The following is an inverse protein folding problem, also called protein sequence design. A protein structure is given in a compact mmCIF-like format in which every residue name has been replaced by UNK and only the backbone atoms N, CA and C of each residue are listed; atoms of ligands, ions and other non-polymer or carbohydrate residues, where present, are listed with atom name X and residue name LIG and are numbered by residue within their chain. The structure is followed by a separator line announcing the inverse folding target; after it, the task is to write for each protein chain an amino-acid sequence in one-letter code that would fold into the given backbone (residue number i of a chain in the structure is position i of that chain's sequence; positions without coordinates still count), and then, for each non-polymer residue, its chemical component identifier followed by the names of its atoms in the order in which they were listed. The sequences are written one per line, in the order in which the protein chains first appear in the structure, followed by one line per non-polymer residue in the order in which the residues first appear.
data_IF_956350418743
#
_entry.id   IF_956350418743
#
_cell.length_a   1.000
_cell.length_b   1.000
_cell.length_c   1.000
_cell.angle_alpha   90.00
_cell.angle_beta   90.00
_cell.angle_gamma   90.00
#
_symmetry.space_group_name_H-M   'P 1'
#
loop_
_entity.id
_entity.type
_entity.pdbx_description
1 polymer ?
#
# COMPACT_ATOMS: atom_id res chain seq x y z
N UNK A 1 3.04 -23.38 -4.08
CA UNK A 1 4.00 -23.61 -2.97
C UNK A 1 3.74 -24.09 -2.00
N UNK A 2 3.00 -23.88 -0.93
CA UNK A 2 3.17 -24.48 0.20
C UNK A 2 2.71 -25.99 0.07
N UNK A 3 1.45 -25.86 -1.00
CA UNK A 3 1.38 -27.74 -0.90
C UNK A 3 2.25 -28.64 -1.73
N UNK A 4 3.54 -27.95 -2.25
CA UNK A 4 4.24 -28.40 -3.70
C UNK A 4 5.41 -28.23 -2.80
N UNK A 5 5.56 -28.12 -1.36
CA UNK A 5 6.97 -27.90 -0.77
C UNK A 5 8.18 -26.95 -1.22
N UNK A 6 7.98 -26.23 -2.31
CA UNK A 6 8.34 -25.48 -2.94
C UNK A 6 8.74 -24.22 -2.33
N UNK A 7 8.82 -24.12 -1.12
CA UNK A 7 8.69 -22.52 -0.50
C UNK A 7 10.19 -22.35 -0.83
N UNK A 8 10.97 -21.34 -1.71
CA UNK A 8 12.23 -20.47 -1.73
C UNK A 8 12.20 -19.63 -1.22
N UNK A 9 13.76 -18.77 -1.21
CA UNK A 9 13.76 -17.52 -0.96
C UNK A 9 13.74 -16.48 -1.77
N UNK A 10 13.91 -16.76 -3.02
CA UNK A 10 14.13 -16.45 -4.40
C UNK A 10 12.52 -16.19 -4.53
N UNK A 11 11.82 -16.90 -4.56
CA UNK A 11 10.29 -16.64 -5.05
C UNK A 11 9.73 -16.09 -4.30
N UNK A 12 9.69 -16.28 -2.96
CA UNK A 12 9.58 -15.23 -2.06
C UNK A 12 9.67 -13.75 -2.04
N UNK A 13 10.70 -13.55 -2.61
CA UNK A 13 11.33 -12.00 -2.99
C UNK A 13 10.43 -11.66 -4.34
N UNK A 14 10.49 -12.47 -5.42
CA UNK A 14 9.75 -12.17 -6.41
C UNK A 14 8.52 -12.12 -6.31
N UNK A 15 7.67 -12.47 -5.31
CA UNK A 15 6.56 -12.26 -5.18
C UNK A 15 5.77 -10.76 -4.93
N UNK A 16 6.52 -10.73 -3.87
CA UNK A 16 6.94 -9.48 -2.60
C UNK A 16 6.70 -8.38 -3.71
N UNK A 17 8.23 -8.19 -4.76
CA UNK A 17 8.28 -7.23 -6.18
C UNK A 17 7.21 -7.04 -6.37
N UNK A 18 6.40 -8.46 -6.90
CA UNK A 18 5.56 -8.31 -7.85
C UNK A 18 4.17 -7.69 -7.53
N UNK A 19 4.11 -7.58 -6.49
CA UNK A 19 2.73 -7.25 -5.41
C UNK A 19 3.14 -5.64 -5.62
N UNK A 20 4.43 -5.10 -5.62
CA UNK A 20 4.36 -3.77 -5.11
C UNK A 20 4.18 -3.28 -7.08
N UNK A 21 4.60 -3.99 -7.85
CA UNK A 21 3.94 -3.67 -9.28
C UNK A 21 2.72 -3.37 -9.50
N UNK A 22 1.81 -4.63 -9.07
CA UNK A 22 0.51 -4.73 -9.05
C UNK A 22 -0.27 -3.33 -8.60
N UNK A 23 0.18 -3.17 -7.50
CA UNK A 23 -0.30 -2.23 -6.65
C UNK A 23 -0.17 -0.45 -7.43
N UNK A 24 1.29 -0.80 -7.75
CA UNK A 24 1.37 0.39 -8.57
C UNK A 24 1.01 0.85 -10.03
N UNK A 25 0.38 -0.06 -10.74
CA UNK A 25 0.17 -0.33 -12.11
C UNK A 25 -1.96 -0.01 -11.52
N UNK A 26 -2.11 -0.25 -11.12
CA UNK A 26 -3.49 -0.29 -10.19
C UNK A 26 -3.92 1.13 -10.02
N UNK A 27 -3.24 1.85 -9.11
CA UNK A 27 -2.87 3.34 -8.84
C UNK A 27 -2.79 3.87 -10.15
N UNK A 28 -1.82 3.54 -10.82
CA UNK A 28 -1.60 4.85 -12.00
C UNK A 28 -2.89 4.46 -12.92
N UNK A 29 -3.13 3.40 -13.01
CA UNK A 29 -4.88 3.48 -13.85
C UNK A 29 -5.63 4.69 -13.36
N UNK A 30 -5.94 4.57 -11.88
CA UNK A 30 -7.14 5.50 -11.40
C UNK A 30 -6.27 6.86 -11.78
N UNK A 31 -5.13 6.87 -11.95
CA UNK A 31 -4.84 8.61 -12.41
C UNK A 31 -5.11 9.14 -14.04
N UNK A 32 -5.90 8.27 -14.54
CA UNK A 32 -6.68 8.36 -16.10
C UNK A 32 -8.24 8.51 -16.15
N UNK A 33 -8.61 8.20 -14.73
CA UNK A 33 -10.29 8.20 -14.64
C UNK A 33 -10.36 9.65 -14.49
N UNK A 34 -11.46 10.11 -14.61
CA UNK A 34 -12.13 11.96 -14.66
C UNK A 34 -12.61 11.44 -12.91
N UNK A 35 -11.57 11.53 -11.77
CA UNK A 35 -12.02 11.41 -10.99
C UNK A 35 -12.58 12.60 -10.09
N UNK A 36 -13.54 13.26 -9.66
CA UNK A 36 -13.56 14.45 -8.96
C UNK A 36 -12.84 14.58 -7.83
N UNK A 37 -12.55 16.38 -7.33
CA UNK A 37 -11.92 16.44 -6.68
C UNK A 37 -12.33 16.61 -5.18
N UNK A 38 -11.99 16.12 -3.86
CA UNK A 38 -12.42 16.15 -2.46
C UNK A 38 -11.32 17.29 -1.95
N UNK A 39 -11.39 18.13 -0.98
CA UNK A 39 -10.14 18.73 -0.67
C UNK A 39 -8.65 19.24 -1.05
N UNK A 40 -8.56 18.17 -1.96
CA UNK A 40 -7.53 17.90 -2.66
C UNK A 40 -7.83 17.49 -4.33
N UNK A 41 -6.96 17.39 -5.15
CA UNK A 41 -7.28 17.29 -6.53
C UNK A 41 -7.15 15.43 -6.25
N UNK A 42 -7.71 14.70 -6.96
CA UNK A 42 -7.94 13.42 -6.99
C UNK A 42 -6.45 12.68 -7.23
N UNK A 43 -5.90 13.29 -8.26
CA UNK A 43 -4.17 12.67 -8.45
C UNK A 43 -3.60 12.73 -7.70
N UNK A 44 -3.70 13.90 -6.76
CA UNK A 44 -3.17 13.61 -5.26
C UNK A 44 -3.24 13.21 -4.75
N UNK A 45 -4.37 12.63 -4.15
CA UNK A 45 -5.00 11.20 -3.05
C UNK A 45 -4.29 9.98 -4.11
N UNK A 46 -4.29 9.98 -5.00
CA UNK A 46 -3.54 8.96 -5.35
C UNK A 46 -2.15 8.39 -5.62
N UNK A 47 -2.00 9.58 -5.85
CA UNK A 47 -0.03 9.75 -4.98
C UNK A 47 0.49 9.35 -3.87
N UNK A 48 -0.02 9.88 -3.20
CA UNK A 48 -0.38 10.33 -1.05
C UNK A 48 -0.75 8.50 -1.43
N UNK A 49 -1.87 7.68 -1.57
CA UNK A 49 -1.65 6.37 -1.47
C UNK A 49 -0.62 5.46 -1.86
N UNK A 50 -0.34 5.81 -3.70
CA UNK A 50 0.93 5.03 -4.11
C UNK A 50 1.89 5.67 -2.82
N UNK A 51 2.35 6.65 -2.74
CA UNK A 51 3.86 6.50 -1.55
C UNK A 51 3.07 6.18 -0.44
N UNK A 52 2.23 6.36 0.32
CA UNK A 52 2.57 5.47 1.51
C UNK A 52 1.96 4.07 1.72
N UNK A 53 2.07 3.38 0.78
CA UNK A 53 2.52 2.20 0.23
C UNK A 53 3.42 1.50 0.11
N UNK A 54 4.35 2.38 -0.83
CA UNK A 54 5.33 1.99 -0.73
C UNK A 54 6.89 2.19 0.14
N UNK A 55 6.31 3.63 1.15
CA UNK A 55 7.16 3.85 2.44
C UNK A 55 6.49 2.80 3.50
N UNK A 56 5.33 2.41 3.88
CA UNK A 56 5.40 1.69 4.74
C UNK A 56 6.37 -0.12 4.68
N UNK A 57 6.21 -0.34 2.96
CA UNK A 57 7.19 -1.51 3.23
C UNK A 57 8.57 -1.55 2.70
N UNK A 58 9.10 0.15 2.31
CA UNK A 58 10.46 1.08 2.55
C UNK A 58 10.92 0.94 4.08
N UNK A 59 10.38 1.40 4.41
CA UNK A 59 10.72 1.54 5.95
C UNK A 59 11.17 0.20 6.66
N UNK A 60 10.11 -0.61 6.53
CA UNK A 60 10.42 -2.01 7.06
C UNK A 60 11.01 -2.50 6.46
N UNK A 61 12.00 -2.53 4.80
CA UNK A 61 13.32 -3.54 4.74
C UNK A 61 14.58 -2.38 4.80
N UNK A 62 14.56 -1.08 5.26
CA UNK A 62 15.56 -0.06 5.18
C UNK A 62 15.83 -0.32 6.69
N UNK A 63 15.04 -0.72 7.85
CA UNK A 63 15.09 -0.57 9.03
C UNK A 63 15.87 -2.42 9.39
N UNK A 64 15.25 -3.24 9.02
CA UNK A 64 16.25 -4.74 8.76
C UNK A 64 17.45 -4.42 8.15
N UNK A 65 17.68 -3.86 7.20
CA UNK A 65 18.67 -3.89 6.57
C UNK A 65 20.17 -3.08 7.10
N UNK A 66 19.36 -2.16 7.85
CA UNK A 66 20.20 -1.58 8.84
C UNK A 66 20.59 -1.61 10.21
N UNK A 67 20.07 -3.05 10.56
CA UNK A 67 19.98 -4.04 11.50
C UNK A 67 19.10 -2.55 12.88
N UNK A 68 18.41 -1.94 12.55
CA UNK A 68 17.86 -1.29 13.20
C UNK A 68 16.68 -1.85 14.00
N UNK A 69 16.49 -2.86 13.28
CA UNK A 69 15.15 -3.72 14.28
C UNK A 69 15.58 -5.43 13.94
N UNK A 70 15.65 -6.10 15.39
CA UNK A 70 16.04 -7.55 15.18
C UNK A 70 14.88 -8.61 15.18
N UNK A 71 13.54 -7.77 15.15
CA UNK A 71 12.63 -8.72 14.45
C UNK A 71 11.69 -7.97 13.75
N UNK A 72 10.90 -8.67 12.75
CA UNK A 72 10.04 -8.13 11.58
C UNK A 72 8.48 -7.04 12.36
N UNK A 73 8.84 -5.90 12.15
CA UNK A 73 7.71 -5.12 12.59
C UNK A 73 6.62 -5.41 11.86
N UNK A 74 5.81 -6.51 12.61
CA UNK A 74 4.59 -6.60 11.98
C UNK A 74 3.32 -5.35 12.33
N UNK A 75 3.66 -4.15 13.65
CA UNK A 75 2.55 -3.28 13.75
C UNK A 75 2.71 -2.50 12.97
N UNK A 76 1.39 -1.63 12.42
CA UNK A 76 0.98 -1.13 11.87
C UNK A 76 -0.43 -1.27 11.73
N UNK A 77 -1.08 0.29 11.49
CA UNK A 77 -2.46 0.89 11.59
C UNK A 77 -3.19 -0.02 10.14
N UNK A 78 -2.34 -0.50 8.88
CA UNK A 78 -2.57 -0.44 7.99
C UNK A 78 -1.49 -1.66 6.96
N UNK A 79 -2.19 -3.08 7.02
CA UNK A 79 -1.62 -4.23 6.80
C UNK A 79 -1.47 -4.41 5.15
N UNK A 80 -1.34 -5.17 4.45
CA UNK A 80 -0.94 -5.32 3.23
C UNK A 80 -2.35 -5.92 2.49
N UNK A 81 -3.88 -6.46 3.79
CA UNK A 81 -5.13 -7.43 3.47
C UNK A 81 -5.52 -6.06 2.72
N UNK A 82 -5.29 -4.91 4.01
CA UNK A 82 -6.60 -3.90 4.09
C UNK A 82 -6.54 -3.15 3.29
N UNK A 83 -5.28 -2.75 2.70
CA UNK A 83 -5.02 -2.26 1.21
C UNK A 83 -5.59 -2.14 -0.14
N UNK A 84 -5.36 -4.11 -0.14
CA UNK A 84 -6.21 -4.55 -0.92
C UNK A 84 -7.80 -4.72 -0.88
N UNK A 85 -8.04 -4.65 0.25
CA UNK A 85 -9.17 -4.33 0.22
C UNK A 85 -9.95 -3.27 -0.05
N UNK A 86 -9.10 -1.81 0.49
CA UNK A 86 -9.40 -0.67 -0.02
C UNK A 86 -9.70 -0.72 -1.71
N UNK A 87 -8.58 -1.19 -2.15
CA UNK A 87 -8.53 -0.90 -4.10
C UNK A 87 -9.68 -1.88 -4.35
N UNK A 88 -9.71 -2.66 -3.87
CA UNK A 88 -11.14 -3.87 -4.32
C UNK A 88 -12.49 -3.02 -4.49
N UNK A 89 -12.17 -2.21 -3.35
CA UNK A 89 -13.33 -1.53 -2.42
C UNK A 89 -13.73 -0.40 -3.40
N UNK A 90 -12.72 0.42 -3.93
CA UNK A 90 -13.01 1.70 -4.61
C UNK A 90 -13.02 1.27 -6.34
N UNK A 91 -12.62 0.14 -6.86
CA UNK A 91 -13.14 -0.71 -8.55
C UNK A 91 -14.66 -0.84 -8.02
N UNK A 92 -14.64 -1.68 -7.08
CA UNK A 92 -16.36 -2.03 -6.78
C UNK A 92 -17.09 -0.56 -6.43
N UNK A 93 -16.76 0.18 -6.22
CA UNK A 93 -17.72 1.45 -5.53
C UNK A 93 -17.57 2.11 -6.98
N UNK A 94 -16.69 2.03 -7.83
CA UNK A 94 -16.40 2.48 -9.41
C UNK A 94 -17.71 2.14 -10.61
N UNK A 95 -18.19 0.40 -10.15
CA UNK A 95 -18.79 0.54 -10.76
C UNK A 95 -20.32 1.06 -10.77
N UNK A 96 -20.11 1.53 -9.64
CA UNK A 96 -22.17 2.21 -9.37
C UNK A 96 -21.79 3.99 -9.65
N UNK A 97 -20.51 4.37 -8.66
CA UNK A 97 -20.88 5.87 -9.22
C UNK A 97 -18.67 6.50 -8.85
N UNK A 98 -18.23 6.70 -10.10
CA UNK A 98 -16.83 7.45 -9.92
C UNK A 98 -16.51 8.22 -8.99
N UNK A 99 -17.32 9.13 -8.40
CA UNK A 99 -16.90 10.04 -7.36
C UNK A 99 -16.46 8.90 -5.87
N UNK A 100 -17.70 7.80 -5.77
CA UNK A 100 -17.46 7.28 -4.56
C UNK A 100 -16.12 6.16 -4.68
N UNK A 101 -15.33 6.01 -5.64
CA UNK A 101 -14.33 5.67 -5.88
C UNK A 101 -13.04 6.37 -5.15
N UNK A 102 -13.37 7.56 -4.94
CA UNK A 102 -12.41 8.33 -3.87
C UNK A 102 -12.42 8.41 -2.64
N UNK A 103 -13.07 7.94 -1.95
CA UNK A 103 -13.27 7.58 -0.69
C UNK A 103 -12.68 6.85 -0.21
N UNK A 104 -11.89 5.21 -0.93
CA UNK A 104 -11.18 4.12 -0.28
C UNK A 104 -10.22 4.84 -0.15
N UNK A 105 -10.12 5.60 -1.57
CA UNK A 105 -8.47 6.09 -2.05
C UNK A 105 -8.37 7.09 -0.98
N UNK A 106 -8.94 7.75 -0.57
CA UNK A 106 -8.22 9.10 0.38
C UNK A 106 -7.99 7.81 1.72
N UNK A 107 -9.08 7.32 2.28
CA UNK A 107 -8.60 6.36 3.69
C UNK A 107 -7.49 5.68 2.97
N UNK A 108 -7.49 4.95 1.96
CA UNK A 108 -6.06 4.59 1.71
C UNK A 108 -5.13 5.14 2.04
N UNK A 109 -5.03 6.81 1.08
CA UNK A 109 -3.58 7.60 1.86
C UNK A 109 -3.38 8.52 3.25
N UNK A 110 -4.38 8.21 3.68
CA UNK A 110 -4.53 8.90 4.98
C UNK A 110 -3.59 7.51 6.14
N UNK A 111 -4.13 6.63 5.89
CA UNK A 111 -3.57 5.54 6.67
C UNK A 111 -2.66 4.92 6.43
N UNK A 112 -2.32 4.76 5.03
CA UNK A 112 -0.54 3.69 4.67
C UNK A 112 -0.01 5.18 5.25
N UNK A 113 0.38 6.50 5.08
CA UNK A 113 1.44 7.44 5.26
C UNK A 113 1.19 7.47 6.93
N UNK A 114 -0.10 7.21 7.61
CA UNK A 114 0.16 6.99 9.19
C UNK A 114 1.13 5.72 9.64
N UNK A 115 0.48 4.94 8.83
CA UNK A 115 1.30 3.41 9.46
C UNK A 115 2.62 3.34 8.57
N UNK A 116 3.57 4.44 7.89
CA UNK A 116 4.54 4.42 7.07
C UNK A 116 5.49 5.64 8.55
N UNK A 117 5.27 6.07 9.06
CA UNK A 117 5.29 7.32 10.06
C UNK A 117 5.80 6.40 11.59
N UNK A 118 4.26 5.88 11.97
CA UNK A 118 4.49 4.72 13.12
C UNK A 118 5.27 3.94 12.86
N UNK A 119 5.53 3.31 11.52
CA UNK A 119 6.79 2.52 11.19
C UNK A 119 8.31 3.14 11.72
N UNK A 120 8.33 4.18 11.16
CA UNK A 120 9.55 4.98 11.31
C UNK A 120 9.78 5.39 13.07
N UNK A 121 9.18 5.69 13.56
CA UNK A 121 9.13 5.90 14.55
C UNK A 121 9.81 4.91 15.53
N UNK A 122 8.76 3.59 15.36
CA UNK A 122 8.96 2.07 15.91
C UNK A 122 9.97 2.24 15.36
N UNK A 123 10.76 2.12 14.61
CA UNK A 123 11.91 1.79 14.11
C UNK A 123 13.62 2.48 14.81
N UNK A 124 13.40 3.68 15.16
CA UNK A 124 14.05 4.09 15.52
C UNK A 124 14.26 4.42 17.29
N UNK A 125 13.16 3.91 18.00
CA UNK A 125 12.90 3.46 19.15
C UNK A 125 13.45 2.33 19.90
#
# INVERSE_FOLDING_TARGET
AKFLEKKTKKGAYLDTISDRYVEGIILLGFLFLPLADFLLPAKIWIFLAFFGSLMTTYSKAAAKEKELTQKELKKGLLGRAERIILISLAIFLGIFNLSWMLYPIIFLAVFSNLTALQRIYLSLK
#
